data_IF_574332952809
#
_entry.id   IF_574332952809
#
_cell.length_a   1.000
_cell.length_b   1.000
_cell.length_c   1.000
_cell.angle_alpha   90.00
_cell.angle_beta   90.00
_cell.angle_gamma   90.00
#
_symmetry.space_group_name_H-M   'P 1'
#
loop_
_entity.id
_entity.type
_entity.pdbx_description
1 polymer ?
#
# COMPACT_ATOMS: atom_id res chain seq x y z
N UNK A 1 -0.24 9.41 -2.78
CA UNK A 1 -1.20 9.90 -1.95
C UNK A 1 -1.26 9.84 -0.25
N UNK A 2 -1.67 9.32 0.20
CA UNK A 2 -2.08 9.39 1.83
C UNK A 2 -3.73 8.60 2.08
N UNK A 3 -3.90 7.80 1.38
CA UNK A 3 -5.24 7.42 1.27
C UNK A 3 -5.23 6.58 2.50
N UNK A 4 -4.77 5.12 2.55
CA UNK A 4 -4.37 4.03 3.40
C UNK A 4 -4.61 4.62 4.70
N UNK A 5 -3.43 6.35 5.27
CA UNK A 5 -3.60 6.57 6.12
C UNK A 5 -5.40 7.15 6.40
N UNK A 6 -5.62 7.67 5.89
CA UNK A 6 -6.96 8.41 5.79
C UNK A 6 -8.24 7.93 5.64
N UNK A 7 -8.75 6.08 5.12
CA UNK A 7 -9.27 5.67 5.12
C UNK A 7 -9.16 4.31 6.02
N UNK A 8 -10.37 4.11 5.99
CA UNK A 8 -10.50 2.76 7.14
C UNK A 8 -10.55 1.58 6.30
N UNK A 9 -9.17 0.79 6.64
CA UNK A 9 -9.44 -1.21 6.01
C UNK A 9 -10.52 -1.05 5.62
N UNK A 10 -11.31 -1.50 4.85
CA UNK A 10 -12.51 -2.86 4.53
C UNK A 10 -12.60 -3.71 4.90
N UNK A 11 -13.56 -4.31 5.01
CA UNK A 11 -13.77 -5.74 5.48
C UNK A 11 -13.53 -6.33 4.40
N UNK A 12 -13.11 -8.01 4.33
CA UNK A 12 -13.18 -8.44 3.09
C UNK A 12 -14.18 -9.66 2.79
N UNK A 13 -14.94 -9.21 1.98
CA UNK A 13 -16.35 -9.54 1.27
C UNK A 13 -16.39 -10.37 -0.02
N UNK A 14 -16.33 -11.54 -0.39
CA UNK A 14 -16.76 -12.29 -1.68
C UNK A 14 -17.20 -11.28 -2.67
N UNK A 15 -17.88 -9.77 -2.20
CA UNK A 15 -18.49 -9.13 -3.81
C UNK A 15 -18.09 -8.16 -3.59
N UNK A 16 -16.81 -8.23 -3.04
CA UNK A 16 -15.97 -6.55 -2.39
C UNK A 16 -16.33 -5.72 -3.85
N UNK A 17 -16.23 -4.20 -3.96
CA UNK A 17 -15.85 -3.53 -5.02
C UNK A 17 -14.74 -3.12 -5.37
N UNK A 18 -14.42 -2.81 -7.14
CA UNK A 18 -12.69 -3.10 -7.22
C UNK A 18 -12.01 -2.13 -6.48
N UNK A 19 -12.90 -0.74 -6.18
CA UNK A 19 -12.09 -0.12 -5.56
C UNK A 19 -11.31 -0.31 -3.91
N UNK A 20 -12.35 -0.49 -3.41
CA UNK A 20 -12.46 -1.21 -2.22
C UNK A 20 -11.37 -2.77 -1.82
N UNK A 21 -11.13 -3.24 -3.26
CA UNK A 21 -9.90 -4.17 -3.15
C UNK A 21 -9.08 -4.01 -3.04
N UNK A 22 -8.73 -2.32 -4.10
CA UNK A 22 -7.15 -1.60 -4.01
C UNK A 22 -7.10 -0.81 -2.71
N UNK A 23 -8.09 -0.68 -1.97
CA UNK A 23 -8.22 -0.10 -1.01
C UNK A 23 -7.45 -1.02 0.36
N UNK A 24 -7.90 -2.13 0.26
CA UNK A 24 -7.17 -3.34 0.95
C UNK A 24 -5.79 -3.92 0.62
N UNK A 25 -5.68 -3.55 -0.49
CA UNK A 25 -4.21 -3.96 -1.43
C UNK A 25 -3.07 -2.64 -0.74
N UNK A 26 -3.48 -1.14 -0.83
CA UNK A 26 -3.16 -0.20 0.12
C UNK A 26 -2.64 -0.23 1.17
N UNK A 27 -3.80 -0.63 1.97
CA UNK A 27 -3.52 -0.77 3.14
C UNK A 27 -2.22 -1.92 3.59
N UNK A 28 -2.15 -3.18 2.97
CA UNK A 28 -1.36 -4.14 2.73
C UNK A 28 -0.47 -3.95 2.94
N UNK A 29 -0.07 -3.35 1.44
CA UNK A 29 1.60 -2.49 0.79
C UNK A 29 2.18 -2.06 2.43
N UNK A 30 1.20 -0.87 2.92
CA UNK A 30 1.46 -0.13 4.32
C UNK A 30 2.08 -1.14 5.30
N UNK A 31 1.10 -1.79 5.47
CA UNK A 31 1.76 -2.93 6.35
C UNK A 31 3.30 -3.34 6.08
N UNK A 32 3.44 -4.11 5.00
CA UNK A 32 4.47 -4.81 4.91
C UNK A 32 5.93 -3.92 4.81
N UNK A 33 5.19 -2.98 4.26
CA UNK A 33 6.43 -1.68 4.63
C UNK A 33 7.17 -1.52 5.96
N UNK A 34 6.12 -1.10 6.93
CA UNK A 34 5.98 -1.45 8.32
C UNK A 34 7.07 -2.56 8.73
N UNK A 35 6.30 -3.71 8.09
CA UNK A 35 7.25 -4.85 8.69
C UNK A 35 8.45 -5.11 8.38
N UNK A 36 8.77 -4.82 7.09
CA UNK A 36 10.19 -5.07 6.64
C UNK A 36 11.05 -4.19 7.29
N UNK A 37 10.72 -2.85 7.14
CA UNK A 37 11.48 -2.21 8.18
C UNK A 37 11.43 -2.08 9.79
N UNK A 38 10.94 -2.77 10.34
CA UNK A 38 10.81 -3.05 11.58
C UNK A 38 11.82 -3.98 11.77
N UNK A 39 11.80 -5.31 11.07
CA UNK A 39 12.64 -6.62 10.35
C UNK A 39 14.01 -6.14 10.19
N UNK A 40 14.34 -5.14 9.41
CA UNK A 40 15.63 -4.54 9.22
C UNK A 40 15.93 -3.81 10.30
N UNK A 41 15.61 -3.39 11.15
CA UNK A 41 16.41 -2.09 12.45
C UNK A 41 16.45 -3.25 13.67
N UNK A 42 16.01 -4.60 13.34
CA UNK A 42 16.16 -5.70 14.50
C UNK A 42 17.58 -7.03 14.23
N UNK A 43 18.06 -6.12 12.52
CA UNK A 43 19.43 -6.27 12.44
C UNK A 43 20.52 -5.65 12.27
N UNK A 44 21.77 -6.30 12.24
CA UNK A 44 22.97 -5.11 12.44
C UNK A 44 23.16 -4.91 11.46
N UNK A 45 23.91 -3.40 10.62
CA UNK A 45 24.67 -3.09 9.81
C UNK A 45 25.07 -4.24 8.97
N UNK A 46 24.80 -4.15 7.23
CA UNK A 46 24.96 -5.37 6.46
C UNK A 46 23.64 -5.59 5.26
N UNK A 47 23.89 -6.79 4.67
CA UNK A 47 23.83 -7.13 3.37
C UNK A 47 22.21 -7.59 3.73
N UNK A 48 21.53 -8.33 5.35
CA UNK A 48 20.29 -8.73 5.46
C UNK A 48 19.45 -7.31 5.46
N UNK A 49 19.99 -6.20 6.73
CA UNK A 49 19.68 -5.14 7.02
C UNK A 49 19.15 -4.23 5.55
N UNK A 50 19.96 -3.99 4.51
CA UNK A 50 19.66 -3.29 3.46
C UNK A 50 18.84 -4.02 2.25
N UNK A 51 18.78 -5.20 2.49
CA UNK A 51 17.88 -5.98 1.31
C UNK A 51 16.63 -5.84 1.86
N UNK A 52 16.39 -5.67 3.56
CA UNK A 52 15.07 -5.55 3.93
C UNK A 52 14.87 -4.13 3.86
N UNK A 53 15.14 -3.43 4.13
CA UNK A 53 15.13 -1.76 3.78
C UNK A 53 14.94 -1.70 1.74
N UNK A 54 15.52 -2.40 1.58
CA UNK A 54 14.69 -2.10 -0.36
C UNK A 54 13.64 -2.91 -0.52
N UNK A 55 13.27 -3.82 0.25
CA UNK A 55 11.90 -4.76 0.06
C UNK A 55 11.26 -3.65 0.90
N UNK A 56 11.46 -3.22 1.96
CA UNK A 56 10.07 -2.18 2.36
C UNK A 56 10.16 -0.76 1.45
N UNK A 57 11.03 -0.31 1.06
CA UNK A 57 10.81 0.78 -0.08
C UNK A 57 10.52 -0.26 -1.45
N UNK A 58 9.97 -0.49 -1.63
CA UNK A 58 9.68 -1.27 -2.93
C UNK A 58 8.16 -1.12 -2.47
N UNK A 59 7.76 -1.59 -1.02
CA UNK A 59 6.27 -1.56 -0.73
C UNK A 59 5.43 -0.29 -0.78
N UNK A 60 6.78 1.11 -0.55
CA UNK A 60 5.85 2.29 -0.66
C UNK A 60 5.64 2.76 -1.85
N UNK A 61 6.32 1.81 -3.40
CA UNK A 61 5.94 2.15 -4.96
C UNK A 61 4.73 1.58 -4.94
N UNK A 62 4.53 -0.01 -4.39
CA UNK A 62 3.46 -0.23 -4.78
C UNK A 62 1.80 -0.16 -3.82
N UNK A 63 2.33 0.17 -2.72
CA UNK A 63 1.27 1.26 -1.69
C UNK A 63 0.48 2.42 -2.93
N UNK A 64 1.14 3.26 -3.46
CA UNK A 64 1.14 4.80 -4.25
C UNK A 64 0.37 4.10 -5.40
N UNK A 65 0.88 3.20 -6.02
CA UNK A 65 0.00 2.78 -6.96
C UNK A 65 -1.16 1.96 -6.59
N UNK A 66 -1.36 1.28 -5.45
CA UNK A 66 -2.79 0.86 -4.98
C UNK A 66 -3.37 2.23 -4.93
N UNK A 67 -3.22 3.42 -3.77
CA UNK A 67 -3.91 4.36 -4.08
C UNK A 67 -4.17 4.91 -5.26
N UNK A 68 -3.53 5.29 -6.49
CA UNK A 68 -3.50 5.82 -7.41
C UNK A 68 -4.71 5.05 -8.28
N UNK A 69 -4.53 3.29 -8.13
CA UNK A 69 -5.94 2.72 -8.61
C UNK A 69 -7.14 3.03 -8.04
N UNK A 70 -6.86 3.16 -6.60
CA UNK A 70 -8.30 3.13 -6.03
C UNK A 70 -8.95 4.49 -6.43
N UNK A 71 -7.97 5.68 -6.49
CA UNK A 71 -8.22 6.81 -6.33
C UNK A 71 -8.99 7.45 -8.09
N UNK A 72 -8.76 6.14 -9.03
CA UNK A 72 -9.33 6.45 -10.64
C UNK A 72 -10.47 5.25 -10.88
N UNK A 73 -10.60 4.47 -9.76
CA UNK A 73 -11.76 3.79 -9.91
C UNK A 73 -12.84 4.29 -8.59
N UNK A 74 -12.78 4.52 -7.74
CA UNK A 74 -13.75 5.30 -6.94
C UNK A 74 -14.01 6.54 -7.13
N UNK A 75 -13.32 7.57 -7.98
CA UNK A 75 -13.99 8.72 -8.74
C UNK A 75 -13.29 8.55 -10.58
N UNK A 76 -13.51 8.14 -10.73
CA UNK A 76 -13.38 8.17 -12.68
C UNK A 76 -13.61 9.86 -12.89
N UNK A 77 -12.69 10.32 -13.92
CA UNK A 77 -12.59 11.33 -13.98
C UNK A 77 -13.62 11.38 -15.33
N UNK A 78 -15.14 11.74 -15.02
CA UNK A 78 -15.76 12.06 -15.93
C UNK A 78 -14.76 13.02 -16.96
N UNK A 79 -14.92 12.45 -18.43
CA UNK A 79 -13.92 13.36 -19.38
C UNK A 79 -15.06 15.02 -19.41
N UNK A 80 -14.51 15.98 -18.89
CA UNK A 80 -15.02 17.46 -19.20
C UNK A 80 -15.76 17.33 -20.49
N UNK A 81 -16.81 17.84 -20.62
CA UNK A 81 -17.83 18.10 -21.30
C UNK A 81 -17.18 19.04 -22.81
#
# INVERSE_FOLDING_TARGET
YRIAEHQKEPEIAKDMRREDVFLVASHREAQSHKFYAELAGMHPKGNTKEMLLKIANEELKHKEKMEYLYANTAFPQTAGG
#
